data_IF_220981463499
#
_entry.id   IF_220981463499
#
_cell.length_a   1.000
_cell.length_b   1.000
_cell.length_c   1.000
_cell.angle_alpha   90.00
_cell.angle_beta   90.00
_cell.angle_gamma   90.00
#
_symmetry.space_group_name_H-M   'P 1'
#
loop_
_entity.id
_entity.type
_entity.pdbx_description
1 polymer ?
#
# COMPACT_ATOMS: atom_id res chain seq x y z
N UNK A 1 -4.13 2.65 25.27
CA UNK A 1 -3.26 1.16 24.76
C UNK A 1 -3.69 2.13 23.22
N UNK A 2 -2.29 2.24 22.79
CA UNK A 2 -1.94 2.93 21.68
C UNK A 2 -1.81 1.94 20.29
N UNK A 3 -2.88 1.71 19.64
CA UNK A 3 -3.03 0.63 18.54
C UNK A 3 -3.05 1.52 16.75
N UNK A 4 -2.11 0.95 16.61
CA UNK A 4 -1.75 1.40 15.12
C UNK A 4 -2.40 0.29 14.30
N UNK A 5 -3.94 1.53 13.95
CA UNK A 5 -5.07 0.69 12.84
C UNK A 5 -4.99 -0.18 11.95
N UNK A 6 -4.11 0.33 10.85
CA UNK A 6 -3.23 -0.14 9.47
C UNK A 6 -2.25 -1.71 9.96
N UNK A 7 -2.15 -1.98 11.79
CA UNK A 7 -1.88 -3.09 12.01
C UNK A 7 -3.09 -4.49 12.13
N UNK A 8 -4.07 -3.89 12.21
CA UNK A 8 -5.39 -4.61 12.43
C UNK A 8 -5.20 -5.87 11.19
N UNK A 9 -5.23 -5.06 9.75
CA UNK A 9 -5.55 -5.97 8.38
C UNK A 9 -3.81 -7.35 8.53
N UNK A 10 -2.36 -6.34 9.20
CA UNK A 10 -1.29 -7.76 9.29
C UNK A 10 -1.83 -8.75 10.00
N UNK A 11 -2.72 -8.55 11.67
CA UNK A 11 -2.53 -8.86 12.54
C UNK A 11 -4.03 -10.23 12.28
N UNK A 12 -4.63 -9.88 11.51
CA UNK A 12 -5.50 -10.59 11.39
C UNK A 12 -5.04 -11.61 10.05
N UNK A 13 -4.47 -11.48 9.00
CA UNK A 13 -3.96 -12.36 8.47
C UNK A 13 -2.79 -13.37 9.34
N UNK A 14 -1.95 -12.83 9.89
CA UNK A 14 -1.26 -13.88 10.69
C UNK A 14 -2.08 -14.61 11.33
N UNK A 15 -3.36 -14.56 11.97
CA UNK A 15 -4.20 -14.85 12.90
C UNK A 15 -5.02 -16.12 12.04
N UNK A 16 -4.84 -15.18 10.58
CA UNK A 16 -5.53 -17.07 8.95
C UNK A 16 -4.91 -17.26 8.81
N UNK A 17 -3.48 -17.14 8.28
CA UNK A 17 -2.12 -18.29 8.63
C UNK A 17 -2.26 -19.30 9.82
N UNK A 18 -2.37 -18.92 11.24
CA UNK A 18 -2.68 -19.77 12.07
C UNK A 18 -3.51 -20.69 12.26
N UNK A 19 -4.45 -20.25 12.20
CA UNK A 19 -6.06 -21.02 12.07
C UNK A 19 -5.94 -21.73 10.91
N UNK A 20 -5.51 -22.06 10.14
CA UNK A 20 -4.66 -22.79 8.96
C UNK A 20 -3.97 -24.18 9.27
N UNK A 21 -3.83 -24.31 10.76
CA UNK A 21 -3.36 -25.71 10.83
C UNK A 21 -3.85 -26.30 12.24
N UNK A 22 -4.13 -27.50 12.43
CA UNK A 22 -4.96 -28.09 13.27
C UNK A 22 -4.10 -28.36 14.80
N UNK A 23 -2.98 -28.46 14.73
CA UNK A 23 -1.81 -28.76 16.37
C UNK A 23 -1.16 -27.25 16.29
N UNK A 24 -0.90 -26.62 17.64
CA UNK A 24 0.38 -25.41 17.95
C UNK A 24 1.70 -25.77 17.37
N UNK A 25 1.78 -27.29 16.70
CA UNK A 25 3.49 -27.33 16.49
C UNK A 25 3.24 -27.60 15.29
N UNK A 26 2.28 -27.92 14.10
CA UNK A 26 2.39 -27.76 13.48
C UNK A 26 2.78 -26.25 12.36
N UNK A 27 3.91 -26.72 11.16
CA UNK A 27 4.34 -25.59 10.48
C UNK A 27 3.33 -25.02 10.14
N UNK A 28 3.27 -23.44 9.83
CA UNK A 28 2.35 -22.91 9.13
C UNK A 28 3.45 -22.15 7.99
N UNK A 29 2.61 -22.27 6.70
CA UNK A 29 3.14 -21.90 5.92
C UNK A 29 2.89 -20.64 5.36
N UNK A 30 4.44 -19.56 5.26
CA UNK A 30 4.09 -17.90 5.08
C UNK A 30 4.70 -18.12 4.08
N UNK A 31 3.59 -17.19 3.06
CA UNK A 31 4.49 -16.64 1.26
C UNK A 31 4.93 -15.84 1.37
N UNK A 32 5.48 -15.31 -0.10
CA UNK A 32 6.65 -14.41 0.47
C UNK A 32 5.92 -12.55 0.46
N UNK A 33 4.71 -12.45 0.39
CA UNK A 33 3.93 -11.44 0.76
C UNK A 33 3.80 -11.30 2.68
N UNK A 34 3.43 -12.18 2.86
CA UNK A 34 3.56 -12.15 4.35
C UNK A 34 4.96 -12.50 5.07
N UNK A 35 6.29 -12.58 4.49
CA UNK A 35 7.18 -12.72 5.23
C UNK A 35 7.79 -11.05 4.86
N UNK A 36 7.32 -10.77 3.42
CA UNK A 36 7.59 -9.21 3.43
C UNK A 36 6.59 -8.08 4.82
N UNK A 37 5.91 -8.86 4.80
CA UNK A 37 4.67 -7.77 5.74
C UNK A 37 5.39 -7.86 7.34
N UNK A 38 6.09 -8.91 7.40
CA UNK A 38 6.79 -9.52 8.94
C UNK A 38 7.97 -8.74 9.12
N UNK A 39 8.93 -8.18 7.80
CA UNK A 39 10.09 -7.67 7.72
C UNK A 39 9.85 -5.97 7.47
N UNK A 40 8.71 -5.57 7.58
CA UNK A 40 8.30 -3.99 7.22
C UNK A 40 7.79 -4.10 8.97
N UNK A 41 6.72 -4.78 9.11
CA UNK A 41 6.11 -5.03 10.97
C UNK A 41 7.47 -4.68 11.86
N UNK A 42 9.00 -5.03 11.56
CA UNK A 42 10.00 -5.44 12.54
C UNK A 42 10.46 -4.37 12.60
N UNK A 43 10.75 -4.04 11.27
CA UNK A 43 11.31 -2.09 10.93
C UNK A 43 10.61 -1.57 11.59
N UNK A 44 9.54 -1.39 11.26
CA UNK A 44 8.26 -0.19 11.68
C UNK A 44 8.38 -0.51 13.54
N UNK A 45 8.01 -1.26 14.00
CA UNK A 45 8.28 -1.08 15.14
C UNK A 45 9.67 -0.95 15.85
N UNK A 46 10.67 -1.18 15.43
CA UNK A 46 12.08 -0.80 16.30
C UNK A 46 12.14 0.06 16.27
N UNK A 47 11.58 1.17 15.04
CA UNK A 47 11.87 2.64 14.88
C UNK A 47 10.58 3.23 15.89
N UNK A 48 8.96 2.78 16.07
CA UNK A 48 8.06 3.22 16.46
C UNK A 48 8.61 4.29 17.81
N UNK A 49 8.02 5.37 17.50
CA UNK A 49 7.98 6.22 18.92
C UNK A 49 6.66 6.07 19.31
N UNK A 50 5.73 5.53 19.22
CA UNK A 50 4.37 5.11 19.79
C UNK A 50 3.44 5.87 19.69
N UNK A 51 3.72 7.28 18.95
CA UNK A 51 2.77 8.28 18.71
C UNK A 51 2.00 7.56 17.14
N UNK A 52 0.83 7.17 17.37
CA UNK A 52 -0.24 7.24 16.16
C UNK A 52 -1.34 8.63 15.34
N UNK A 53 -0.90 8.99 14.80
CA UNK A 53 -1.50 10.01 14.32
C UNK A 53 -3.30 9.42 13.96
N UNK A 54 -3.72 9.90 15.18
CA UNK A 54 -5.10 9.61 14.83
C UNK A 54 -5.59 10.50 13.35
N UNK A 55 -5.97 9.30 12.48
CA UNK A 55 -6.94 10.34 11.63
C UNK A 55 -8.05 10.87 12.14
N UNK A 56 -8.31 11.78 12.02
CA UNK A 56 -9.80 12.62 12.20
C UNK A 56 -10.72 11.63 12.11
N UNK A 57 -11.83 11.60 12.86
CA UNK A 57 -12.70 10.03 12.16
C UNK A 57 -13.92 10.75 11.28
N UNK A 58 -13.34 11.95 11.01
CA UNK A 58 -14.25 12.68 9.43
C UNK A 58 -13.07 11.61 8.02
N UNK A 59 -13.77 10.48 8.26
CA UNK A 59 -13.29 9.50 6.88
C UNK A 59 -13.94 11.16 5.64
N UNK A 60 -12.69 11.78 5.32
CA UNK A 60 -12.86 12.62 3.78
C UNK A 60 -12.90 12.04 2.56
N UNK A 61 -13.81 11.92 1.72
CA UNK A 61 -13.04 11.15 0.35
C UNK A 61 -12.20 11.99 -0.38
N UNK A 62 -11.41 11.73 -1.24
CA UNK A 62 -10.07 12.19 -2.34
C UNK A 62 -10.76 13.53 -2.59
N UNK A 63 -11.78 13.01 -3.44
CA UNK A 63 -12.63 14.09 -3.77
C UNK A 63 -12.68 15.42 -2.95
N UNK A 64 -12.96 15.21 -1.76
CA UNK A 64 -13.66 16.08 -0.68
C UNK A 64 -12.30 16.78 0.17
N UNK A 65 -10.92 16.19 -0.64
CA UNK A 65 -9.61 17.05 -0.22
C UNK A 65 -9.10 17.22 -1.65
N UNK A 66 -9.46 17.11 -2.48
CA UNK A 66 -9.21 17.30 -3.67
C UNK A 66 -7.24 16.89 -3.94
N UNK A 67 -7.49 15.36 -3.16
CA UNK A 67 -6.06 14.92 -3.35
C UNK A 67 -6.50 13.54 -4.31
N UNK A 68 -5.28 13.58 -5.20
CA UNK A 68 -5.09 12.34 -6.11
C UNK A 68 -3.39 12.39 -6.23
N UNK A 69 -3.60 11.04 -6.57
CA UNK A 69 -1.94 10.49 -6.65
C UNK A 69 -2.01 9.64 -7.75
N UNK A 70 -1.06 10.00 -8.39
CA UNK A 70 -0.42 8.61 -9.63
C UNK A 70 0.94 8.30 -9.29
N UNK A 71 1.47 7.21 -10.37
CA UNK A 71 2.64 6.53 -9.87
C UNK A 71 3.12 5.87 -11.08
N UNK A 72 4.23 6.41 -12.10
CA UNK A 72 4.88 5.73 -12.93
C UNK A 72 6.03 4.59 -12.77
N UNK A 73 5.74 3.07 -12.78
CA UNK A 73 7.34 2.58 -12.20
C UNK A 73 8.22 2.89 -12.74
N UNK A 74 8.29 3.77 -14.25
CA UNK A 74 9.09 3.93 -14.98
C UNK A 74 10.38 5.16 -14.38
N UNK A 75 9.47 5.96 -13.97
CA UNK A 75 9.56 8.07 -13.95
C UNK A 75 9.79 8.39 -12.41
N UNK A 76 8.33 8.18 -11.74
CA UNK A 76 8.34 8.72 -10.61
C UNK A 76 7.10 8.78 -9.87
N UNK A 77 6.38 9.49 -9.27
CA UNK A 77 5.16 10.10 -8.61
C UNK A 77 5.30 11.36 -9.19
N UNK A 78 3.33 11.51 -9.08
CA UNK A 78 2.50 12.76 -8.93
C UNK A 78 1.59 12.45 -8.34
N UNK A 79 0.90 14.08 -7.89
CA UNK A 79 -0.29 14.16 -7.28
C UNK A 79 -1.01 15.49 -7.64
N UNK A 80 -1.62 16.03 -6.81
CA UNK A 80 -2.39 17.03 -6.54
C UNK A 80 -3.69 16.82 -5.58
N UNK A 81 -2.78 18.23 -4.73
CA UNK A 81 -3.29 18.55 -3.42
C UNK A 81 -4.11 19.88 -3.21
N UNK A 82 -5.29 20.05 -2.94
CA UNK A 82 -6.41 21.36 -2.69
C UNK A 82 -5.80 22.15 -3.54
N UNK A 83 -5.30 22.13 -4.63
CA UNK A 83 -5.24 23.14 -6.12
C UNK A 83 -3.82 23.01 -6.47
N UNK A 84 -2.46 22.16 -5.99
CA UNK A 84 -1.51 22.62 -5.96
C UNK A 84 -0.63 20.92 -7.08
N UNK A 85 -0.26 21.12 -7.98
CA UNK A 85 0.36 19.97 -8.38
C UNK A 85 1.77 19.60 -7.68
N UNK A 86 2.32 18.55 -7.86
CA UNK A 86 3.53 18.50 -7.73
C UNK A 86 3.86 16.58 -8.06
N UNK A 87 4.87 16.60 -8.26
CA UNK A 87 5.77 15.61 -8.97
C UNK A 87 7.39 15.49 -8.38
N UNK A 88 8.03 14.49 -8.36
CA UNK A 88 8.98 13.94 -7.96
C UNK A 88 9.27 12.70 -8.55
N UNK A 89 11.12 12.41 -9.00
CA UNK A 89 11.30 11.01 -9.61
C UNK A 89 11.87 10.17 -8.50
N UNK A 90 11.32 9.02 -9.15
CA UNK A 90 11.95 7.83 -7.90
C UNK A 90 13.46 7.88 -7.69
N UNK A 91 14.16 7.48 -6.30
CA UNK A 91 15.54 7.86 -6.06
C UNK A 91 16.33 6.11 -6.57
N UNK A 92 17.38 6.85 -7.09
CA UNK A 92 18.06 5.90 -8.14
C UNK A 92 17.59 4.14 -6.96
N UNK A 93 18.21 4.49 -5.85
CA UNK A 93 18.11 3.00 -5.59
C UNK A 93 16.65 1.99 -5.66
N UNK A 94 15.53 3.16 -5.78
CA UNK A 94 14.76 2.07 -6.41
C UNK A 94 14.04 1.95 -8.30
N UNK A 95 14.37 2.76 -8.54
CA UNK A 95 14.22 2.68 -9.77
C UNK A 95 15.77 1.55 -10.38
N UNK A 96 16.61 1.05 -9.89
CA UNK A 96 17.24 0.25 -9.95
C UNK A 96 16.86 -1.50 -9.98
N UNK A 97 15.56 -1.30 -9.40
CA UNK A 97 15.11 -2.90 -9.01
C UNK A 97 13.91 -2.76 -10.11
N UNK A 98 13.14 -1.73 -10.43
CA UNK A 98 11.59 -2.17 -11.27
C UNK A 98 12.84 -2.29 -12.73
N UNK A 99 13.30 -3.74 -13.05
CA UNK A 99 12.69 -4.43 -14.27
C UNK A 99 11.82 -5.14 -13.69
N UNK A 100 10.62 -4.40 -13.62
CA UNK A 100 9.48 -5.01 -13.79
C UNK A 100 8.71 -5.32 -14.76
N UNK A 101 8.82 -6.30 -15.88
CA UNK A 101 8.43 -6.03 -16.98
C UNK A 101 6.55 -6.47 -17.25
N UNK A 102 6.38 -5.03 -17.35
CA UNK A 102 4.85 -4.44 -17.47
C UNK A 102 4.10 -5.31 -18.96
N UNK A 103 4.04 -6.33 -19.24
CA UNK A 103 2.97 -6.92 -19.94
C UNK A 103 2.09 -5.85 -20.46
N UNK A 104 2.34 -5.10 -22.02
CA UNK A 104 1.25 -3.98 -22.63
C UNK A 104 -0.32 -4.78 -22.96
N UNK A 105 -0.29 -5.70 -22.11
CA UNK A 105 -2.05 -6.23 -22.54
C UNK A 105 -3.20 -5.59 -21.56
N UNK A 106 -3.20 -5.05 -20.61
CA UNK A 106 -3.92 -4.79 -19.43
C UNK A 106 -4.19 -3.03 -19.95
N UNK A 107 -4.00 -2.50 -20.83
CA UNK A 107 -4.23 -0.83 -21.04
C UNK A 107 -5.56 -0.71 -21.70
N UNK A 108 -6.44 -1.71 -22.30
CA UNK A 108 -7.68 -1.73 -23.56
C UNK A 108 -8.80 -1.80 -22.98
N UNK A 109 -8.76 -1.53 -21.62
CA UNK A 109 -10.41 -2.25 -21.06
C UNK A 109 -10.91 -0.64 -20.13
N UNK A 110 -10.86 0.59 -20.48
CA UNK A 110 -11.36 1.47 -19.39
C UNK A 110 -11.40 2.21 -20.64
N UNK A 111 -11.51 2.66 -22.00
CA UNK A 111 -11.78 4.18 -22.98
C UNK A 111 -12.88 3.78 -23.48
N UNK A 112 -14.65 3.27 -23.17
CA UNK A 112 -15.57 3.37 -23.57
C UNK A 112 -16.22 3.73 -22.93
N UNK A 113 -17.39 5.05 -22.74
CA UNK A 113 -18.11 5.30 -23.46
C UNK A 113 -18.32 7.25 -22.87
N UNK A 114 -18.34 8.11 -23.80
CA UNK A 114 -18.85 9.68 -23.56
C UNK A 114 -19.45 9.66 -24.72
N UNK A 115 -20.57 9.48 -24.52
CA UNK A 115 -21.85 10.24 -25.75
C UNK A 115 -21.71 11.94 -25.58
N UNK A 116 -21.23 12.24 -26.95
CA UNK A 116 -21.09 13.51 -27.43
C UNK A 116 -22.63 13.53 -27.86
N UNK A 117 -23.75 14.28 -27.65
CA UNK A 117 -25.29 15.03 -27.95
C UNK A 117 -25.88 15.50 -26.92
#
# INVERSE_FOLDING_TARGET
>A
MHVIPQGRSFISRLLDASSAVDKFHDCVFLDEGCRSDLRFWSLLLAHWNGVTFFYDDLVRSSESMRFFTDAAPSVGLGGFFQGEWFAGSWPLSISASSKFSLNPAYHLHHTRDIPSG
#
